data_IF_729190070637
#
_entry.id   IF_729190070637
#
_cell.length_a   1.000
_cell.length_b   1.000
_cell.length_c   1.000
_cell.angle_alpha   90.00
_cell.angle_beta   90.00
_cell.angle_gamma   90.00
#
_symmetry.space_group_name_H-M   'P 1'
#
loop_
_entity.id
_entity.type
_entity.pdbx_description
1 polymer ?
#
# COMPACT_ATOMS: atom_id res chain seq x y z
N UNK A 1 -32.32 10.03 -15.07
CA UNK A 1 -30.34 9.54 -15.38
C UNK A 1 -30.46 8.83 -16.36
N UNK A 2 -30.09 8.85 -17.57
CA UNK A 2 -30.31 8.01 -18.83
C UNK A 2 -29.68 6.92 -18.36
N UNK A 3 -29.48 6.09 -18.53
CA UNK A 3 -28.87 4.28 -18.46
C UNK A 3 -28.18 4.23 -19.43
N UNK A 4 -26.93 4.55 -19.87
CA UNK A 4 -25.79 4.34 -20.66
C UNK A 4 -25.90 2.53 -20.56
N UNK A 5 -25.77 1.38 -22.04
CA UNK A 5 -25.27 0.12 -21.97
C UNK A 5 -24.06 0.09 -21.39
N UNK A 6 -23.40 1.01 -21.41
CA UNK A 6 -21.91 1.16 -20.98
C UNK A 6 -21.78 1.44 -19.58
N UNK A 7 -21.64 0.25 -18.35
CA UNK A 7 -20.97 0.19 -17.06
C UNK A 7 -19.66 0.61 -17.02
N UNK A 8 -18.88 1.11 -17.78
CA UNK A 8 -17.47 1.41 -17.46
C UNK A 8 -17.33 2.48 -16.54
N UNK A 9 -16.36 2.24 -15.93
CA UNK A 9 -16.57 3.46 -14.24
C UNK A 9 -14.60 3.50 -14.71
N UNK A 10 -14.23 4.16 -14.86
CA UNK A 10 -12.51 4.87 -14.81
C UNK A 10 -12.45 5.43 -13.99
N UNK A 11 -11.24 5.21 -13.23
CA UNK A 11 -11.11 6.08 -12.03
C UNK A 11 -9.39 5.99 -11.74
N UNK A 12 -9.54 7.43 -11.96
CA UNK A 12 -8.17 8.30 -11.41
C UNK A 12 -7.83 8.91 -9.96
N UNK A 13 -6.77 8.00 -9.60
CA UNK A 13 -6.44 7.52 -7.96
C UNK A 13 -5.56 8.82 -7.97
N UNK A 14 -5.06 9.31 -8.92
CA UNK A 14 -3.64 10.61 -9.20
C UNK A 14 -4.36 11.92 -9.14
N UNK A 15 -5.55 12.08 -10.02
CA UNK A 15 -6.33 13.28 -10.22
C UNK A 15 -7.62 13.27 -8.80
N UNK A 16 -7.98 11.68 -7.91
CA UNK A 16 -8.98 11.92 -7.43
C UNK A 16 -10.31 11.66 -7.93
N UNK A 17 -10.31 11.41 -8.98
CA UNK A 17 -11.47 11.60 -10.34
C UNK A 17 -12.34 10.51 -10.89
N UNK A 18 -13.17 10.47 -10.82
CA UNK A 18 -14.46 9.46 -11.38
C UNK A 18 -15.35 9.63 -12.62
N UNK A 19 -14.17 8.75 -13.78
CA UNK A 19 -15.88 9.04 -14.83
C UNK A 19 -16.57 8.08 -15.07
N UNK A 20 -17.82 8.33 -15.68
CA UNK A 20 -18.95 7.50 -15.86
C UNK A 20 -19.70 8.06 -17.12
N UNK A 21 -19.60 7.63 -18.25
CA UNK A 21 -20.12 8.57 -19.40
C UNK A 21 -19.57 9.74 -19.20
N UNK A 22 -20.43 10.40 -19.44
CA UNK A 22 -20.56 12.62 -19.21
C UNK A 22 -20.45 12.66 -17.63
N UNK A 23 -20.30 11.96 -17.10
CA UNK A 23 -20.55 12.61 -15.33
C UNK A 23 -18.57 12.33 -15.22
N UNK A 24 -18.41 13.89 -14.50
CA UNK A 24 -16.73 13.54 -14.10
C UNK A 24 -16.78 14.01 -12.33
N UNK A 25 -16.64 13.34 -11.40
CA UNK A 25 -16.81 13.89 -10.02
C UNK A 25 -15.47 13.43 -9.35
N UNK A 26 -15.11 14.61 -8.22
CA UNK A 26 -14.27 14.34 -6.91
C UNK A 26 -14.55 13.67 -6.20
N UNK A 27 -13.62 12.48 -5.80
CA UNK A 27 -13.95 11.96 -4.68
C UNK A 27 -12.74 11.87 -3.49
N UNK A 28 -12.92 11.76 -2.19
CA UNK A 28 -11.93 12.30 -1.02
C UNK A 28 -11.31 10.85 -0.88
N UNK A 29 -9.69 10.90 -0.30
CA UNK A 29 -9.50 9.69 0.15
C UNK A 29 -8.70 10.28 1.18
N UNK A 30 -8.12 9.26 1.88
CA UNK A 30 -6.92 9.36 3.07
C UNK A 30 -5.86 9.96 2.22
N UNK A 31 -4.72 10.66 2.79
CA UNK A 31 -3.76 10.72 1.62
C UNK A 31 -2.46 10.03 1.87
N UNK A 32 -2.17 9.04 3.44
CA UNK A 32 -1.60 7.48 3.77
C UNK A 32 -2.15 7.02 2.36
N UNK A 33 -3.32 6.52 2.39
CA UNK A 33 -3.90 5.64 1.83
C UNK A 33 -3.38 5.22 0.21
N UNK A 34 -3.71 6.57 -0.19
CA UNK A 34 -3.49 7.37 -1.67
C UNK A 34 -1.94 7.15 -1.93
N UNK A 35 -1.19 7.52 -1.41
CA UNK A 35 0.08 7.54 -1.18
C UNK A 35 0.86 5.79 -1.68
N UNK A 36 0.05 5.41 -0.34
CA UNK A 36 0.37 3.67 -0.52
C UNK A 36 -0.23 3.17 -1.42
N UNK A 37 -0.91 3.50 -2.10
CA UNK A 37 -2.32 2.67 -3.53
C UNK A 37 -1.40 2.97 -4.94
N UNK A 38 -0.66 4.57 -4.65
CA UNK A 38 0.00 4.66 -5.99
C UNK A 38 1.49 4.55 -6.13
N UNK A 39 2.11 4.55 -4.90
CA UNK A 39 3.14 3.48 -4.79
C UNK A 39 3.45 2.02 -4.74
N UNK A 40 2.18 1.43 -4.79
CA UNK A 40 2.09 -0.17 -4.62
C UNK A 40 2.38 -0.72 -3.19
N UNK A 41 2.18 -0.12 -2.12
CA UNK A 41 3.06 -0.29 -0.97
C UNK A 41 1.63 -1.05 -0.23
N UNK A 42 1.88 -2.18 0.14
CA UNK A 42 1.14 -2.61 1.73
C UNK A 42 1.99 -2.45 2.80
N UNK A 43 0.78 -3.10 4.13
CA UNK A 43 1.88 -2.49 5.74
C UNK A 43 3.48 -3.33 5.44
N UNK A 44 3.37 -4.34 4.99
CA UNK A 44 4.36 -5.04 5.16
C UNK A 44 5.67 -3.65 4.47
N UNK A 45 5.02 -3.45 3.03
CA UNK A 45 6.15 -2.88 1.87
C UNK A 45 6.20 -1.35 2.76
N UNK A 46 5.29 -0.60 3.77
CA UNK A 46 5.37 0.58 4.49
C UNK A 46 6.70 0.02 5.38
N UNK A 47 6.40 -0.86 6.07
CA UNK A 47 7.53 -0.99 7.16
C UNK A 47 8.79 -1.45 6.67
N UNK A 48 9.08 -1.87 5.17
CA UNK A 48 10.21 -2.28 4.76
C UNK A 48 11.03 -0.91 4.19
N UNK A 49 9.94 0.24 4.19
CA UNK A 49 10.84 1.15 4.10
C UNK A 49 11.88 1.76 4.97
N UNK A 50 12.11 1.13 5.93
CA UNK A 50 13.15 1.27 6.88
C UNK A 50 13.91 -0.51 7.05
N UNK A 51 13.92 -0.67 5.96
CA UNK A 51 14.57 -1.92 6.08
C UNK A 51 16.18 -1.48 6.24
N UNK A 52 17.03 -0.82 6.25
CA UNK A 52 18.22 -0.34 6.96
C UNK A 52 18.11 -0.03 8.34
N UNK A 53 17.10 0.17 8.87
CA UNK A 53 16.85 0.99 10.18
C UNK A 53 16.97 -0.49 11.19
N UNK A 54 15.93 -1.20 10.53
CA UNK A 54 15.91 -2.34 11.01
C UNK A 54 16.68 -3.33 10.89
N UNK A 55 17.58 -3.46 9.69
CA UNK A 55 19.08 -4.38 9.63
C UNK A 55 19.85 -3.53 10.66
N UNK A 56 20.19 -2.14 10.91
CA UNK A 56 21.23 -1.77 12.09
C UNK A 56 20.90 -2.02 13.24
N UNK A 57 19.27 -2.32 13.53
CA UNK A 57 18.83 -2.33 15.20
C UNK A 57 18.51 -3.90 15.04
N UNK A 58 18.91 -4.54 14.35
CA UNK A 58 19.26 -6.64 14.38
C UNK A 58 20.35 -6.78 14.65
N UNK A 59 21.69 -6.28 13.50
CA UNK A 59 22.50 -6.45 14.31
C UNK A 59 23.43 -6.29 15.74
N UNK A 60 22.55 -5.62 16.08
CA UNK A 60 22.63 -5.34 18.00
C UNK A 60 22.15 -5.74 18.94
N UNK A 61 20.92 -6.97 18.19
CA UNK A 61 20.29 -7.72 19.13
C UNK A 61 20.46 -8.43 20.61
N UNK A 62 20.64 -8.00 21.57
CA UNK A 62 20.84 -8.78 22.65
C UNK A 62 20.38 -9.95 22.32
N UNK A 63 21.12 -11.09 23.00
CA UNK A 63 21.21 -12.77 22.72
C UNK A 63 20.07 -13.15 23.97
N UNK A 64 19.92 -12.68 24.55
CA UNK A 64 18.57 -12.83 25.52
C UNK A 64 17.36 -12.78 25.06
N UNK A 65 17.05 -11.97 23.54
CA UNK A 65 15.44 -11.67 23.06
C UNK A 65 15.20 -13.11 22.25
N UNK A 66 13.96 -13.87 22.26
CA UNK A 66 13.60 -15.21 21.81
C UNK A 66 13.81 -14.54 20.27
N UNK A 67 14.64 -15.78 19.34
CA UNK A 67 14.45 -16.25 18.45
C UNK A 67 13.44 -16.94 18.11
N UNK A 68 13.50 -16.76 15.72
CA UNK A 68 12.66 -17.85 15.53
C UNK A 68 13.58 -19.27 15.26
N UNK A 69 13.35 -19.96 15.77
CA UNK A 69 13.87 -21.67 15.76
C UNK A 69 14.90 -21.89 15.10
N UNK A 70 15.78 -22.07 14.83
CA UNK A 70 16.85 -22.38 13.54
C UNK A 70 15.91 -23.42 13.24
N UNK A 71 15.43 -23.55 11.90
CA UNK A 71 15.06 -25.25 11.37
C UNK A 71 16.51 -25.79 11.23
N UNK A 72 16.97 -26.99 11.65
CA UNK A 72 17.94 -27.68 11.35
C UNK A 72 18.17 -28.09 9.82
N UNK A 73 19.48 -27.45 9.87
CA UNK A 73 19.24 -27.85 7.92
C UNK A 73 20.31 -29.31 7.93
N UNK A 74 19.15 -30.29 7.55
CA UNK A 74 19.90 -31.67 6.91
C UNK A 74 19.56 -31.29 5.33
#
# INVERSE_FOLDING_TARGET
>A
LATSADNRVTIDLATQTVTCGDLVARFEIDAYVKESLLAGLDHIGATLRHADDITGFERTRPGFKPTLGQTPTT
#
